data_IF_349717845265
#
_entry.id   IF_349717845265
#
_cell.length_a   1.000
_cell.length_b   1.000
_cell.length_c   1.000
_cell.angle_alpha   90.00
_cell.angle_beta   90.00
_cell.angle_gamma   90.00
#
_symmetry.space_group_name_H-M   'P 1'
#
loop_
_entity.id
_entity.type
_entity.pdbx_description
1 polymer ?
#
# COMPACT_ATOMS: atom_id res chain seq x y z
N UNK A 1 -5.13 -2.68 3.01
CA UNK A 1 -5.26 -1.02 4.05
C UNK A 1 -4.96 -0.05 2.59
N UNK A 2 -6.28 0.52 2.80
CA UNK A 2 -5.85 1.45 1.56
C UNK A 2 -5.51 3.31 2.37
N UNK A 3 -4.64 2.89 3.12
CA UNK A 3 -4.02 3.94 3.78
C UNK A 3 -4.22 4.99 2.99
N UNK A 4 -3.13 5.07 2.13
CA UNK A 4 -2.85 6.36 1.35
C UNK A 4 -4.14 6.78 0.42
N UNK A 5 -4.78 6.37 0.21
CA UNK A 5 -6.37 6.35 -0.32
C UNK A 5 -7.43 7.41 0.90
N UNK A 6 -7.19 6.90 1.99
CA UNK A 6 -7.81 7.63 3.17
C UNK A 6 -7.42 9.09 3.38
N UNK A 7 -5.82 8.78 3.44
CA UNK A 7 -5.24 10.05 4.05
C UNK A 7 -5.01 10.96 2.95
N UNK A 8 -5.14 10.89 1.49
CA UNK A 8 -5.61 11.72 0.82
C UNK A 8 -6.21 13.02 0.57
N UNK A 9 -7.34 12.89 1.43
CA UNK A 9 -7.26 14.74 1.67
C UNK A 9 -6.77 15.27 2.74
N UNK A 10 -6.15 14.93 3.62
CA UNK A 10 -5.47 15.19 3.93
C UNK A 10 -3.78 15.75 3.63
N UNK A 11 -3.73 15.23 3.48
CA UNK A 11 -1.82 15.64 2.49
C UNK A 11 -2.40 16.45 1.24
N UNK A 12 -3.97 16.75 0.43
CA UNK A 12 -4.07 17.92 -0.04
C UNK A 12 -4.36 19.14 0.56
N UNK A 13 -4.85 19.04 2.03
CA UNK A 13 -5.03 20.06 2.54
C UNK A 13 -3.90 20.61 2.83
N UNK A 14 -2.70 19.82 3.31
CA UNK A 14 -1.48 20.29 3.73
C UNK A 14 -0.88 21.45 2.36
N UNK A 15 -0.94 21.07 1.32
CA UNK A 15 -0.53 21.67 -0.11
C UNK A 15 -1.12 23.21 -0.26
N UNK A 16 -2.24 23.21 0.25
CA UNK A 16 -3.12 24.41 0.22
C UNK A 16 -3.02 25.52 1.13
N UNK A 17 -2.39 26.79 1.29
CA UNK A 17 -2.73 27.65 2.24
C UNK A 17 -3.46 28.65 2.09
N UNK A 18 -4.25 28.81 2.92
CA UNK A 18 -4.48 28.79 4.70
C UNK A 18 -4.71 26.83 4.56
N UNK A 19 -4.71 26.48 5.55
CA UNK A 19 -4.85 24.88 5.79
C UNK A 19 -6.33 24.93 5.83
N UNK A 20 -7.31 24.18 5.19
CA UNK A 20 -8.54 23.71 4.71
C UNK A 20 -8.74 23.12 5.95
N UNK A 21 -9.68 22.48 7.09
CA UNK A 21 -10.15 21.63 7.82
C UNK A 21 -11.83 21.46 7.22
N UNK A 22 -12.11 20.97 6.77
CA UNK A 22 -13.33 20.95 6.03
C UNK A 22 -14.21 19.14 6.63
N UNK A 23 -15.21 18.86 5.99
CA UNK A 23 -15.85 17.62 6.08
C UNK A 23 -14.63 16.55 5.60
N UNK A 24 -14.16 16.64 4.31
CA UNK A 24 -13.47 15.80 3.68
C UNK A 24 -12.55 15.21 4.67
N UNK A 25 -11.28 15.87 5.28
CA UNK A 25 -10.12 16.03 6.31
C UNK A 25 -10.79 15.47 7.60
N UNK A 26 -11.73 15.86 8.13
CA UNK A 26 -12.38 15.14 9.38
C UNK A 26 -12.91 13.71 9.02
N UNK A 27 -13.47 13.28 7.80
CA UNK A 27 -13.88 11.82 7.65
C UNK A 27 -12.67 10.78 7.26
N UNK A 28 -11.64 11.71 6.72
CA UNK A 28 -10.62 11.34 6.56
C UNK A 28 -10.03 10.71 7.80
N UNK A 29 -9.35 11.96 8.70
CA UNK A 29 -8.72 11.62 9.97
C UNK A 29 -9.94 10.44 11.31
N UNK A 30 -10.86 10.27 10.54
CA UNK A 30 -12.01 9.41 11.28
C UNK A 30 -11.86 8.09 11.02
N UNK A 31 -11.62 7.67 9.68
CA UNK A 31 -11.43 6.52 9.24
C UNK A 31 -9.84 6.33 9.17
N UNK A 32 -8.81 7.36 9.30
CA UNK A 32 -7.64 6.79 9.76
C UNK A 32 -7.95 6.23 11.31
N UNK A 33 -7.90 6.70 12.38
CA UNK A 33 -8.17 6.49 13.04
C UNK A 33 -8.97 4.94 14.06
N UNK A 34 -9.81 4.48 12.94
CA UNK A 34 -10.81 3.31 12.69
C UNK A 34 -10.20 2.25 12.13
N UNK A 35 -8.92 2.77 11.49
CA UNK A 35 -8.59 1.49 10.46
C UNK A 35 -7.51 1.27 11.48
N UNK A 36 -6.46 2.49 12.29
CA UNK A 36 -5.27 2.18 13.09
C UNK A 36 -5.84 1.05 14.35
N UNK A 37 -7.21 1.13 14.83
CA UNK A 37 -7.46 0.39 15.89
C UNK A 37 -8.04 -0.96 15.63
N UNK A 38 -8.36 -0.85 13.96
CA UNK A 38 -8.88 -2.37 14.07
C UNK A 38 -7.80 -2.88 12.92
N UNK A 39 -6.48 -2.42 13.01
CA UNK A 39 -5.68 -3.02 12.44
C UNK A 39 -5.12 -4.78 12.45
N UNK A 40 -5.32 -5.90 11.77
CA UNK A 40 -5.20 -6.81 12.13
C UNK A 40 -3.44 -6.82 12.64
N UNK A 41 -3.25 -7.71 13.36
CA UNK A 41 -1.55 -8.21 13.63
C UNK A 41 -0.78 -8.56 13.00
N UNK A 42 -0.17 -7.89 12.57
CA UNK A 42 1.29 -8.03 11.73
C UNK A 42 2.44 -9.12 12.51
N UNK A 43 2.53 -9.97 11.14
CA UNK A 43 3.51 -11.05 11.24
C UNK A 43 4.95 -10.25 11.65
N UNK A 44 5.79 -11.15 12.43
CA UNK A 44 7.72 -10.86 12.30
C UNK A 44 8.11 -11.38 11.08
N UNK A 45 9.08 -10.79 10.38
CA UNK A 45 9.42 -11.18 8.77
C UNK A 45 10.02 -12.58 9.16
N UNK A 46 9.95 -13.66 8.76
CA UNK A 46 10.43 -15.11 8.48
C UNK A 46 11.60 -15.10 7.74
N UNK A 47 12.55 -15.61 7.86
CA UNK A 47 13.62 -15.03 6.59
C UNK A 47 13.76 -16.87 5.84
N UNK A 48 12.68 -17.73 6.82
CA UNK A 48 13.15 -18.98 6.24
C UNK A 48 12.11 -19.32 5.18
N UNK A 49 10.83 -18.67 5.56
CA UNK A 49 9.82 -18.52 4.30
C UNK A 49 9.56 -17.94 3.72
N UNK A 50 9.13 -18.28 2.59
CA UNK A 50 8.61 -17.37 0.91
C UNK A 50 7.70 -16.40 1.48
N UNK A 51 7.92 -15.00 0.56
CA UNK A 51 7.00 -14.02 0.85
C UNK A 51 6.28 -14.10 -0.25
N UNK A 52 4.45 -13.70 -0.35
CA UNK A 52 3.76 -13.41 -0.90
C UNK A 52 3.56 -12.20 -1.23
N UNK A 53 3.64 -11.38 -2.28
CA UNK A 53 3.24 -9.64 -2.41
C UNK A 53 1.93 -9.59 -3.59
N UNK A 54 0.56 -8.98 -2.68
CA UNK A 54 -0.52 -8.79 -3.41
C UNK A 54 -0.06 -7.34 -3.85
N UNK A 55 -0.29 -6.89 -5.19
CA UNK A 55 -0.23 -5.64 -5.75
C UNK A 55 -1.59 -5.09 -6.12
N UNK A 56 -2.05 -4.09 -5.78
CA UNK A 56 -3.46 -3.32 -6.61
C UNK A 56 -2.51 -2.09 -7.14
N UNK A 57 -3.31 -1.39 -8.26
CA UNK A 57 -3.01 0.11 -8.60
C UNK A 57 -4.52 0.51 -8.51
N UNK A 58 -4.61 1.60 -7.62
CA UNK A 58 -6.20 2.55 -7.28
C UNK A 58 -5.85 3.82 -7.60
N UNK A 59 -6.04 4.70 -8.83
CA UNK A 59 -6.08 6.29 -8.26
C UNK A 59 -4.33 6.93 -8.26
N UNK A 60 -3.77 6.34 -9.23
CA UNK A 60 -2.47 6.56 -9.38
C UNK A 60 -1.55 6.24 -7.99
N UNK A 61 -1.98 5.53 -7.11
CA UNK A 61 -1.45 4.53 -5.76
C UNK A 61 -0.94 3.03 -5.77
N UNK A 62 -0.14 2.75 -5.67
CA UNK A 62 0.52 1.64 -5.37
C UNK A 62 -0.07 0.86 -4.10
N UNK A 63 -0.94 -0.19 -4.27
CA UNK A 63 -0.81 -0.61 -2.55
C UNK A 63 -0.99 -2.19 -2.69
N UNK A 64 -0.22 -2.12 -1.78
CA UNK A 64 0.04 -3.93 -1.41
C UNK A 64 -0.03 -4.42 -0.35
N UNK A 65 -0.05 -5.71 0.07
CA UNK A 65 0.29 -6.46 1.35
C UNK A 65 1.65 -7.56 1.08
N UNK A 66 2.12 -7.38 2.22
CA UNK A 66 3.27 -8.33 1.80
C UNK A 66 2.59 -9.55 2.96
N UNK A 67 2.79 -11.11 2.38
CA UNK A 67 2.49 -11.91 3.62
C UNK A 67 3.14 -13.02 3.31
N UNK A 68 3.19 -13.90 4.54
CA UNK A 68 3.56 -14.99 4.48
C UNK A 68 2.80 -16.28 5.09
N UNK A 69 3.22 -17.40 4.90
CA UNK A 69 1.86 -18.77 4.88
C UNK A 69 2.57 -18.81 6.50
N UNK A 70 1.27 -19.11 6.86
CA UNK A 70 1.28 -19.45 8.42
C UNK A 70 0.44 -20.55 8.45
N UNK A 71 1.05 -21.74 8.31
CA UNK A 71 0.17 -22.73 8.23
C UNK A 71 -0.40 -22.97 6.76
N UNK A 72 -1.72 -22.98 6.68
CA UNK A 72 -3.17 -23.17 5.56
C UNK A 72 -3.38 -21.64 5.75
N UNK A 73 -3.14 -20.43 6.65
CA UNK A 73 -3.40 -18.52 6.20
C UNK A 73 -2.72 -18.12 5.95
N UNK A 74 -2.64 -17.10 4.93
CA UNK A 74 -1.69 -15.95 4.81
C UNK A 74 -1.98 -14.51 5.56
N UNK A 75 -0.72 -14.44 6.66
CA UNK A 75 -0.68 -13.72 7.51
C UNK A 75 0.11 -12.77 7.09
N UNK A 76 -0.76 -11.39 7.10
CA UNK A 76 0.30 -10.05 6.55
C UNK A 76 1.38 -9.56 7.48
N UNK A 77 2.63 -9.30 6.90
CA UNK A 77 4.00 -8.88 7.40
C UNK A 77 3.81 -7.38 7.19
N UNK A 78 3.32 -6.70 6.08
CA UNK A 78 3.34 -5.71 6.24
C UNK A 78 2.66 -4.53 4.96
N UNK A 79 2.09 -3.58 5.22
CA UNK A 79 0.85 -3.08 4.15
C UNK A 79 1.80 -1.87 3.41
N UNK A 80 1.88 -1.68 2.42
CA UNK A 80 2.46 -0.61 1.58
C UNK A 80 1.32 0.40 0.52
N UNK A 81 1.84 1.72 0.99
CA UNK A 81 0.96 2.69 0.49
C UNK A 81 1.58 3.67 -0.47
N UNK A 82 2.00 3.52 -1.71
CA UNK A 82 2.37 4.46 -2.20
C UNK A 82 2.52 5.27 -3.53
N UNK A 83 2.20 6.48 -3.46
CA UNK A 83 2.06 7.45 -4.65
C UNK A 83 2.76 7.42 -5.76
N UNK A 84 2.51 7.00 -6.90
CA UNK A 84 3.29 6.91 -8.50
C UNK A 84 3.89 8.29 -8.64
N UNK A 85 4.60 8.68 -9.02
CA UNK A 85 5.19 9.57 -9.82
C UNK A 85 4.46 10.53 -10.72
N UNK A 86 4.73 12.00 -11.23
CA UNK A 86 3.99 12.25 -11.98
C UNK A 86 3.73 11.86 -12.83
N UNK A 87 5.24 11.37 -14.20
CA UNK A 87 4.93 10.79 -15.09
C UNK A 87 4.28 9.57 -15.21
N UNK A 88 4.40 8.28 -14.32
CA UNK A 88 3.97 7.14 -14.80
C UNK A 88 2.35 7.12 -14.49
N UNK A 89 2.12 8.29 -13.49
CA UNK A 89 0.79 8.21 -12.95
C UNK A 89 -0.05 8.76 -14.19
N UNK A 90 0.61 9.56 -15.20
CA UNK A 90 -0.26 9.79 -16.75
C UNK A 90 0.02 8.47 -18.15
N UNK A 91 0.16 7.21 -17.11
CA UNK A 91 0.37 6.34 -17.88
C UNK A 91 -1.04 5.37 -18.36
N UNK A 92 -1.05 4.45 -19.09
CA UNK A 92 -1.97 3.25 -19.44
C UNK A 92 -2.33 2.87 -17.77
N UNK A 93 -3.40 2.12 -17.60
CA UNK A 93 -3.87 1.23 -16.15
C UNK A 93 -2.56 0.22 -16.17
N UNK A 94 -2.58 -0.65 -17.41
CA UNK A 94 -1.35 -1.60 -17.57
C UNK A 94 -0.19 -1.16 -17.00
N UNK A 95 0.55 -0.18 -17.71
CA UNK A 95 1.70 0.23 -17.49
C UNK A 95 1.54 1.19 -16.02
N UNK A 96 0.72 1.69 -15.36
CA UNK A 96 0.33 2.36 -13.95
C UNK A 96 0.28 1.10 -13.18
N UNK A 97 -0.12 -0.57 -13.73
CA UNK A 97 0.19 -1.60 -12.43
C UNK A 97 1.33 -1.96 -12.38
N UNK A 98 2.35 -2.42 -13.69
CA UNK A 98 3.59 -2.69 -13.63
C UNK A 98 4.35 -1.40 -13.08
N UNK A 99 4.31 -0.43 -13.09
CA UNK A 99 5.25 0.52 -12.18
C UNK A 99 4.54 0.90 -10.66
N UNK A 100 3.25 0.17 -10.10
CA UNK A 100 3.09 0.04 -8.89
C UNK A 100 3.74 -1.44 -8.21
N UNK A 101 3.52 -2.28 -9.20
CA UNK A 101 4.19 -3.48 -9.00
C UNK A 101 6.12 -3.65 -8.78
N UNK A 102 6.78 -2.79 -9.32
CA UNK A 102 8.52 -2.60 -9.31
C UNK A 102 8.57 -1.69 -7.94
N UNK A 103 7.70 -0.43 -7.79
CA UNK A 103 7.59 0.02 -6.53
C UNK A 103 7.31 -0.53 -5.12
N UNK A 104 6.78 -1.26 -5.05
CA UNK A 104 6.36 -2.34 -4.05
C UNK A 104 7.42 -3.18 -3.72
N UNK A 105 7.71 -3.89 -5.18
CA UNK A 105 9.37 -5.06 -5.13
C UNK A 105 9.77 -3.83 -3.80
N UNK A 106 10.40 -2.90 -4.37
CA UNK A 106 11.46 -2.50 -3.51
C UNK A 106 11.09 -1.91 -2.22
N UNK A 107 9.70 -1.64 -1.88
CA UNK A 107 9.83 -1.90 -0.18
C UNK A 107 9.57 -3.07 0.30
N UNK A 108 8.95 -3.72 -0.35
CA UNK A 108 9.11 -5.43 0.52
C UNK A 108 10.83 -5.62 0.30
N UNK A 109 11.12 -5.27 -0.44
CA UNK A 109 12.37 -5.53 -0.12
C UNK A 109 13.55 -5.31 1.15
N UNK A 110 13.15 -4.12 1.72
CA UNK A 110 13.76 -3.77 3.34
C UNK A 110 13.18 -4.70 4.26
N UNK A 111 12.41 -5.41 4.35
CA UNK A 111 11.60 -6.56 5.11
C UNK A 111 11.73 -8.18 4.53
N UNK A 112 12.12 -8.04 3.09
CA UNK A 112 12.12 -9.58 2.47
C UNK A 112 13.94 -10.02 2.42
N UNK A 113 15.23 -8.73 3.18
CA UNK A 113 16.47 -9.23 3.11
C UNK A 113 16.61 -9.39 1.72
N UNK A 114 16.00 -9.87 0.81
CA UNK A 114 16.15 -10.26 -1.26
C UNK A 114 15.81 -11.19 -1.16
N UNK A 115 14.95 -12.04 -0.15
CA UNK A 115 14.47 -13.26 -0.10
C UNK A 115 13.36 -13.42 -1.65
N UNK A 116 13.67 -14.71 -2.07
CA UNK A 116 12.56 -15.01 -2.93
C UNK A 116 10.66 -14.16 -3.03
N UNK A 117 10.10 -13.35 -3.79
CA UNK A 117 8.80 -12.88 -3.56
C UNK A 117 7.80 -13.37 -4.48
N UNK A 118 6.86 -14.22 -4.64
CA UNK A 118 5.67 -14.19 -5.22
C UNK A 118 4.89 -13.35 -5.33
N UNK A 119 4.56 -12.66 -6.81
CA UNK A 119 3.78 -11.64 -6.73
C UNK A 119 3.03 -11.74 -7.49
N UNK A 120 1.29 -11.42 -6.95
CA UNK A 120 0.14 -11.67 -7.81
C UNK A 120 -0.62 -9.87 -8.21
N UNK A 121 -0.97 -9.81 -9.37
CA UNK A 121 -1.10 -9.07 -9.60
C UNK A 121 -2.68 -8.85 -10.60
N UNK A 122 -3.66 -8.51 -9.92
CA UNK A 122 -5.15 -8.76 -10.28
C UNK A 122 -4.65 -8.82 -11.67
N UNK A 123 -5.71 -9.62 -12.27
CA UNK A 123 -5.81 -9.44 -14.73
C UNK A 123 -6.33 -8.19 -14.72
N UNK A 124 -5.31 -7.63 -15.62
CA UNK A 124 -5.36 -6.26 -16.13
C UNK A 124 -6.66 -5.98 -17.27
#
# INVERSE_FOLDING_TARGET
MDYGLIAKPLYEAQKTQPFTWGKPQKEAFLKLKEALTTAPALGLPDLSKDFQLFVHERLRLALGVLTQCLGSWKRPVGYFSKQLDNVSARWPSCLRAVVATVILIQEARKLTMGRHIDIYVPDM
#
